data_IF_530637703929
#
_entry.id   IF_530637703929
#
_cell.length_a   1.000
_cell.length_b   1.000
_cell.length_c   1.000
_cell.angle_alpha   90.00
_cell.angle_beta   90.00
_cell.angle_gamma   90.00
#
_symmetry.space_group_name_H-M   'P 1'
#
loop_
_entity.id
_entity.type
_entity.pdbx_description
1 polymer ?
#
# COMPACT_ATOMS: atom_id res chain seq x y z
N UNK A 1 0.23 -34.88 -0.77
CA UNK A 1 1.34 -33.95 -0.06
C UNK A 1 1.43 -32.52 -1.06
N UNK A 2 1.25 -31.36 -0.50
CA UNK A 2 0.77 -30.31 -1.42
C UNK A 2 1.89 -29.36 -0.56
N UNK A 3 2.11 -28.15 -1.58
CA UNK A 3 3.32 -27.38 -1.26
C UNK A 3 2.52 -25.97 -0.59
N UNK A 4 2.87 -25.37 0.88
CA UNK A 4 2.31 -24.33 1.66
C UNK A 4 2.07 -22.95 0.83
N UNK A 5 0.93 -23.09 0.12
CA UNK A 5 0.53 -21.74 -0.57
C UNK A 5 1.04 -20.39 0.43
N UNK A 6 1.07 -20.40 1.73
CA UNK A 6 1.30 -19.52 2.69
C UNK A 6 2.66 -19.00 3.21
N UNK A 7 3.08 -20.36 2.69
CA UNK A 7 4.77 -20.17 2.66
C UNK A 7 5.38 -19.10 2.32
N UNK A 8 6.14 -18.32 2.95
CA UNK A 8 7.07 -17.18 2.76
C UNK A 8 8.46 -17.26 2.70
N UNK A 9 8.89 -16.60 1.36
CA UNK A 9 10.29 -16.86 0.83
C UNK A 9 10.95 -15.33 1.86
N UNK A 10 12.17 -14.83 1.44
CA UNK A 10 13.05 -13.76 1.40
C UNK A 10 11.98 -12.26 1.83
N UNK A 11 11.55 -11.75 2.75
CA UNK A 11 11.57 -10.53 2.74
C UNK A 11 9.63 -10.47 3.56
N UNK A 12 9.26 -11.79 3.63
CA UNK A 12 7.88 -12.15 4.05
C UNK A 12 6.73 -12.60 2.70
N UNK A 13 7.30 -12.30 1.55
CA UNK A 13 6.76 -13.08 0.19
C UNK A 13 5.44 -14.08 -0.06
N UNK A 14 4.66 -13.71 0.09
CA UNK A 14 3.86 -15.00 -0.81
C UNK A 14 4.04 -15.36 -1.91
N UNK A 15 3.67 -16.74 -2.33
CA UNK A 15 3.25 -17.11 -3.57
C UNK A 15 1.90 -15.70 -4.32
N UNK A 16 1.29 -15.32 -3.35
CA UNK A 16 0.10 -14.60 -3.90
C UNK A 16 0.66 -12.77 -4.30
N UNK A 17 1.89 -12.56 -3.49
CA UNK A 17 2.17 -11.09 -3.36
C UNK A 17 2.95 -11.35 -4.99
N UNK A 18 3.68 -12.21 -5.35
CA UNK A 18 4.14 -12.61 -6.83
C UNK A 18 3.33 -12.65 -7.71
N UNK A 19 2.47 -12.99 -7.41
CA UNK A 19 1.12 -13.25 -8.34
C UNK A 19 0.64 -11.83 -8.96
N UNK A 20 0.54 -11.03 -8.10
CA UNK A 20 0.11 -9.62 -8.13
C UNK A 20 1.21 -8.75 -9.40
N UNK A 21 2.36 -9.35 -9.55
CA UNK A 21 3.37 -8.65 -10.47
C UNK A 21 2.75 -8.61 -11.53
N UNK A 22 3.23 -7.30 -12.41
CA UNK A 22 2.48 -7.19 -13.91
C UNK A 22 3.16 -8.19 -14.76
N UNK A 23 4.46 -8.63 -14.53
CA UNK A 23 5.07 -9.82 -15.67
C UNK A 23 4.52 -11.35 -14.72
N UNK A 24 3.78 -11.48 -14.12
CA UNK A 24 3.15 -12.45 -13.45
C UNK A 24 1.73 -13.11 -14.99
N UNK A 25 1.86 -14.47 -15.03
CA UNK A 25 0.22 -15.23 -15.62
C UNK A 25 -0.57 -14.23 -14.80
N UNK A 26 -1.31 -13.75 -15.17
CA UNK A 26 -2.86 -13.19 -14.07
C UNK A 26 -3.79 -14.64 -14.18
N UNK A 27 -3.73 -15.67 -15.11
CA UNK A 27 -3.89 -17.06 -14.35
C UNK A 27 -3.21 -17.71 -13.49
N UNK A 28 -2.33 -17.26 -12.95
CA UNK A 28 -1.01 -18.02 -11.23
C UNK A 28 -2.19 -17.19 -10.22
N UNK A 29 -2.93 -15.97 -10.42
CA UNK A 29 -3.67 -14.93 -9.27
C UNK A 29 -4.53 -15.95 -9.20
N UNK A 30 -5.77 -16.39 -9.94
CA UNK A 30 -6.70 -17.49 -10.19
C UNK A 30 -6.31 -18.52 -9.41
N UNK A 31 -5.13 -19.01 -10.13
CA UNK A 31 -5.07 -20.17 -9.76
C UNK A 31 -4.63 -20.37 -7.74
N UNK A 32 -4.23 -19.87 -7.34
CA UNK A 32 -3.95 -19.51 -6.22
C UNK A 32 -4.97 -19.17 -4.71
N UNK A 33 -5.99 -18.15 -5.40
CA UNK A 33 -7.21 -17.69 -5.04
C UNK A 33 -8.24 -19.21 -4.74
N UNK A 34 -8.12 -19.97 -5.96
CA UNK A 34 -8.69 -21.05 -5.35
C UNK A 34 -8.46 -21.75 -4.46
N UNK A 35 -7.36 -21.62 -4.16
CA UNK A 35 -6.42 -22.92 -3.11
C UNK A 35 -6.94 -21.85 -1.56
N UNK A 36 -7.72 -21.04 -1.33
CA UNK A 36 -8.03 -20.31 -0.24
C UNK A 36 -6.26 -19.95 0.52
N UNK A 37 -5.81 -18.71 -0.13
CA UNK A 37 -4.51 -18.16 0.81
C UNK A 37 -4.84 -17.37 1.65
N UNK A 38 -4.00 -17.24 2.65
CA UNK A 38 -3.98 -15.71 3.30
C UNK A 38 -4.08 -14.72 2.19
N UNK A 39 -5.04 -14.15 1.88
CA UNK A 39 -5.25 -13.03 1.42
C UNK A 39 -4.75 -11.68 2.09
N UNK A 40 -4.59 -11.64 3.29
CA UNK A 40 -4.21 -10.06 3.89
C UNK A 40 -2.65 -10.56 4.56
N UNK A 41 -1.84 -11.61 4.00
CA UNK A 41 -0.54 -11.88 4.49
C UNK A 41 -0.09 -10.65 4.64
N UNK A 42 0.60 -9.90 5.49
CA UNK A 42 1.80 -9.32 5.30
C UNK A 42 3.25 -9.38 5.10
N UNK A 43 4.18 -8.79 4.55
CA UNK A 43 5.48 -8.66 4.42
C UNK A 43 6.15 -7.90 5.46
N UNK A 44 7.38 -8.15 5.28
CA UNK A 44 8.42 -7.29 6.56
C UNK A 44 8.00 -5.94 6.42
N UNK A 45 7.98 -4.80 5.85
CA UNK A 45 7.03 -3.50 5.42
C UNK A 45 5.74 -3.60 5.87
N UNK A 46 5.04 -4.72 6.16
CA UNK A 46 3.68 -4.82 6.48
C UNK A 46 2.90 -4.77 5.01
N UNK A 47 3.55 -4.55 3.71
CA UNK A 47 2.63 -4.30 3.06
C UNK A 47 1.86 -5.70 2.63
N UNK A 48 0.05 -6.08 2.26
CA UNK A 48 -0.37 -6.69 1.65
C UNK A 48 -0.53 -7.16 0.58
N UNK A 49 -0.61 -8.02 -0.45
CA UNK A 49 -0.65 -8.76 -1.80
C UNK A 49 -1.86 -7.33 -2.47
N UNK A 50 -2.91 -6.79 -2.09
CA UNK A 50 -3.44 -5.72 -1.92
C UNK A 50 -2.48 -4.46 -2.44
N UNK A 51 -1.95 -4.09 -1.31
CA UNK A 51 -0.86 -2.81 -1.31
C UNK A 51 -0.20 -3.20 -2.14
N UNK A 52 0.34 -4.42 -2.80
CA UNK A 52 1.65 -4.80 -3.81
C UNK A 52 1.37 -4.64 -5.09
N UNK A 53 -0.17 -5.13 -5.38
CA UNK A 53 -1.07 -5.07 -6.14
C UNK A 53 -1.33 -3.60 -6.99
N UNK A 54 -1.62 -2.79 -6.20
CA UNK A 54 -1.71 -1.44 -6.28
C UNK A 54 -0.42 -0.47 -6.48
N UNK A 55 0.52 -0.78 -6.09
CA UNK A 55 1.55 -0.42 -6.55
C UNK A 55 2.36 -0.88 -7.47
N UNK A 56 2.03 -2.10 -8.14
CA UNK A 56 2.37 -2.42 -9.32
C UNK A 56 1.36 -1.92 -10.56
N UNK A 57 0.29 -1.21 -9.93
CA UNK A 57 -0.36 -0.70 -10.84
C UNK A 57 -1.70 -1.77 -11.55
N UNK A 58 -1.36 -2.74 -11.01
CA UNK A 58 -2.38 -4.23 -11.55
C UNK A 58 -3.43 -4.19 -11.56
N UNK A 59 -4.26 -3.36 -12.18
CA UNK A 59 -5.24 -2.58 -11.89
C UNK A 59 -6.19 -4.39 -11.89
N UNK A 60 -5.86 -5.40 -12.64
CA UNK A 60 -6.66 -6.41 -12.91
C UNK A 60 -6.21 -7.43 -11.23
N UNK A 61 -5.31 -7.20 -11.18
CA UNK A 61 -4.93 -7.74 -9.55
C UNK A 61 -5.71 -7.67 -8.86
N UNK A 62 -6.01 -6.15 -8.55
CA UNK A 62 -6.52 -5.52 -7.50
C UNK A 62 -8.31 -5.46 -7.86
N UNK A 63 -8.76 -5.94 -8.65
CA UNK A 63 -9.95 -6.04 -8.57
C UNK A 63 -10.20 -7.46 -8.22
N UNK A 64 -9.37 -8.52 -8.66
CA UNK A 64 -9.59 -9.72 -8.62
C UNK A 64 -9.44 -10.32 -6.87
N UNK A 65 -8.29 -9.22 -6.34
CA UNK A 65 -8.31 -9.07 -4.82
C UNK A 65 -9.45 -8.87 -4.05
N UNK A 66 -10.16 -7.44 -4.40
CA UNK A 66 -10.94 -7.15 -3.65
C UNK A 66 -12.06 -7.86 -3.92
N UNK A 67 -12.71 -8.54 -5.20
CA UNK A 67 -13.52 -9.33 -5.03
C UNK A 67 -13.43 -10.44 -4.14
N UNK A 68 -12.30 -11.03 -3.80
CA UNK A 68 -12.34 -12.34 -2.71
C UNK A 68 -11.72 -11.28 -1.61
N UNK A 69 -12.34 -10.56 -1.05
CA UNK A 69 -12.50 -9.58 0.11
C UNK A 69 -11.48 -9.93 0.79
N UNK A 70 -10.19 -9.00 -0.13
CA UNK A 70 -8.85 -8.21 0.25
C UNK A 70 -9.06 -7.06 1.32
N UNK A 71 -8.41 -6.62 2.20
CA UNK A 71 -8.91 -5.12 3.11
C UNK A 71 -8.18 -4.14 2.86
N UNK A 72 -8.81 -3.74 2.74
CA UNK A 72 -8.40 -1.97 1.82
C UNK A 72 -8.07 -1.18 3.11
N UNK A 73 -7.90 -1.22 4.88
CA UNK A 73 -7.45 -0.84 5.23
C UNK A 73 -5.96 -1.33 6.43
N UNK A 74 -5.87 -2.01 5.82
CA UNK A 74 -4.07 -2.52 6.18
C UNK A 74 -3.36 -1.58 5.22
N UNK A 75 -2.38 -1.06 6.44
CA UNK A 75 -1.47 0.05 5.64
C UNK A 75 -0.15 -0.82 5.63
N UNK A 76 1.13 -0.45 5.59
CA UNK A 76 2.18 -0.53 5.93
C UNK A 76 2.39 -0.83 7.71
N UNK A 77 3.52 -1.33 8.02
CA UNK A 77 3.96 -1.05 9.57
C UNK A 77 4.40 0.39 9.63
N UNK A 78 4.81 1.05 11.10
CA UNK A 78 5.36 2.16 11.32
C UNK A 78 6.52 1.64 11.04
N UNK A 79 7.40 3.39 11.00
CA UNK A 79 8.41 3.37 10.24
C UNK A 79 9.49 2.95 11.56
N UNK A 80 9.31 2.53 12.69
CA UNK A 80 10.18 2.37 13.54
C UNK A 80 10.18 0.47 13.53
N UNK A 81 9.03 0.06 13.14
CA UNK A 81 9.12 -1.61 12.91
C UNK A 81 9.51 -1.70 11.72
N UNK A 82 9.32 -1.05 10.62
CA UNK A 82 9.93 -1.27 9.68
C UNK A 82 11.69 -1.49 9.59
N UNK A 83 12.32 -0.27 10.56
CA UNK A 83 13.62 -0.05 10.97
C UNK A 83 14.29 -1.36 11.93
N UNK A 84 12.99 -1.66 13.07
CA UNK A 84 13.53 -2.89 13.63
C UNK A 84 13.38 -4.29 12.67
N UNK A 85 12.53 -4.85 11.93
CA UNK A 85 12.33 -5.65 11.39
C UNK A 85 13.83 -5.67 10.03
N UNK A 86 14.32 -4.79 9.58
CA UNK A 86 15.30 -4.11 8.94
C UNK A 86 16.63 -4.39 9.62
N UNK A 87 16.55 -4.03 10.66
CA UNK A 87 17.68 -4.51 11.82
C UNK A 87 18.05 -5.61 12.17
N UNK A 88 17.10 -6.85 12.43
CA UNK A 88 17.03 -7.83 12.39
C UNK A 88 17.46 -8.81 11.82
N UNK A 89 16.86 -8.74 10.10
CA UNK A 89 17.35 -9.19 8.87
C UNK A 89 18.68 -9.22 8.94
N UNK A 90 19.33 -8.33 8.93
CA UNK A 90 20.72 -7.27 8.80
C UNK A 90 21.72 -8.34 9.53
N UNK A 91 21.19 -8.39 10.53
CA UNK A 91 21.77 -9.12 12.39
C UNK A 91 21.78 -10.73 11.80
N UNK A 92 20.63 -11.34 10.95
CA UNK A 92 20.60 -12.46 10.54
C UNK A 92 21.35 -13.31 9.80
N UNK A 93 21.72 -12.16 8.84
CA UNK A 93 22.51 -12.64 7.37
C UNK A 93 24.19 -12.31 7.68
N UNK A 94 24.44 -11.76 8.93
CA UNK A 94 26.02 -11.64 9.18
C UNK A 94 26.81 -10.43 8.06
N UNK A 95 26.36 -9.27 8.29
CA UNK A 95 27.08 -8.00 7.86
C UNK A 95 28.28 -8.15 6.70
N UNK A 96 28.04 -9.13 5.89
CA UNK A 96 29.10 -9.05 4.66
C UNK A 96 28.01 -8.64 3.36
N UNK A 97 28.49 -7.50 3.38
CA UNK A 97 27.85 -6.55 1.84
C UNK A 97 26.62 -6.29 1.67
N UNK A 98 26.42 -4.94 1.69
CA UNK A 98 25.01 -4.68 1.86
C UNK A 98 24.10 -4.21 0.88
N UNK A 99 25.08 -4.55 -0.29
CA UNK A 99 24.76 -4.12 -1.49
C UNK A 99 23.70 -4.81 -2.30
N UNK A 100 24.05 -6.30 -1.85
CA UNK A 100 23.12 -7.16 -3.11
C UNK A 100 21.48 -7.56 -1.82
N UNK A 101 21.68 -7.82 -0.65
CA UNK A 101 20.83 -8.50 0.03
C UNK A 101 19.62 -7.40 0.47
N UNK A 102 20.09 -6.26 0.15
CA UNK A 102 19.16 -5.20 0.35
C UNK A 102 18.42 -5.15 -0.94
N UNK A 103 18.31 -5.77 -1.61
CA UNK A 103 17.17 -6.26 -2.91
C UNK A 103 15.85 -5.56 -2.80
N UNK A 104 15.39 -5.81 -1.60
CA UNK A 104 14.08 -5.40 -0.86
C UNK A 104 14.03 -3.97 -0.55
N UNK A 105 15.24 -3.39 -0.19
CA UNK A 105 15.51 -1.87 -0.21
C UNK A 105 15.46 -1.25 -1.50
N UNK A 106 16.63 -1.56 -2.77
CA UNK A 106 16.67 -1.20 -3.78
C UNK A 106 15.34 -1.49 -4.87
N UNK A 107 14.18 -2.38 -4.11
CA UNK A 107 13.11 -2.71 -5.09
C UNK A 107 12.38 -1.89 -4.39
N UNK A 108 11.97 -2.11 -3.79
CA UNK A 108 11.27 -0.90 -2.64
C UNK A 108 11.95 0.52 -3.08
N UNK A 109 13.05 1.13 -2.96
CA UNK A 109 13.64 2.26 -3.45
C UNK A 109 13.59 2.39 -4.67
N UNK A 110 13.60 1.66 -5.93
CA UNK A 110 13.81 2.04 -7.44
C UNK A 110 12.05 1.70 -7.73
N UNK A 111 11.13 1.28 -7.40
CA UNK A 111 10.03 0.98 -8.05
C UNK A 111 9.08 1.64 -7.33
N UNK A 112 8.91 2.08 -5.78
CA UNK A 112 7.90 2.90 -5.10
C UNK A 112 8.63 4.46 -5.97
N UNK A 113 9.25 4.55 -6.31
CA UNK A 113 10.31 5.99 -6.49
C UNK A 113 10.32 6.52 -7.99
N UNK A 114 9.99 5.46 -9.14
CA UNK A 114 10.21 6.01 -10.16
C UNK A 114 8.66 7.51 -10.49
N UNK A 115 8.10 7.95 -9.44
CA UNK A 115 7.45 8.93 -9.45
C UNK A 115 7.52 9.65 -7.97
N UNK A 116 7.84 8.99 -6.93
CA UNK A 116 8.32 9.80 -5.85
C UNK A 116 9.92 10.37 -5.69
N UNK A 117 10.62 9.47 -6.04
CA UNK A 117 12.03 10.03 -6.21
C UNK A 117 12.62 11.48 -6.59
N UNK A 118 11.91 11.72 -8.28
CA UNK A 118 11.94 13.05 -8.60
C UNK A 118 11.53 13.48 -7.99
N UNK A 119 10.69 13.54 -6.97
CA UNK A 119 10.08 15.39 -6.01
C UNK A 119 11.10 15.30 -4.41
N UNK A 120 11.74 13.99 -4.53
CA UNK A 120 12.32 13.82 -2.80
C UNK A 120 14.26 13.19 -3.31
N UNK A 121 14.85 14.25 -3.23
CA UNK A 121 16.17 14.02 -3.55
C UNK A 121 16.68 13.67 -1.72
N UNK A 122 15.92 12.78 -1.53
CA UNK A 122 16.70 12.52 0.00
C UNK A 122 16.88 10.59 0.12
N UNK A 123 17.76 10.64 1.50
CA UNK A 123 18.27 9.47 2.06
C UNK A 123 17.04 8.35 2.32
N UNK A 124 17.60 7.09 2.04
CA UNK A 124 16.50 6.28 2.53
C UNK A 124 15.66 6.33 3.88
N UNK A 125 15.70 6.89 4.94
CA UNK A 125 15.48 6.97 5.87
C UNK A 125 14.36 8.03 6.40
N UNK A 126 14.37 8.77 5.29
CA UNK A 126 13.13 10.12 4.71
C UNK A 126 11.90 9.49 4.26
N UNK A 127 12.73 8.02 3.07
CA UNK A 127 11.11 7.30 2.51
C UNK A 127 10.31 6.39 3.28
N UNK A 128 11.41 5.59 4.45
CA UNK A 128 10.25 5.05 5.30
C UNK A 128 9.03 5.84 6.09
N UNK A 129 9.86 6.76 6.48
CA UNK A 129 9.23 8.06 7.60
C UNK A 129 7.86 8.78 6.40
N UNK A 130 8.11 8.56 5.79
CA UNK A 130 7.03 8.71 3.93
C UNK A 130 5.66 7.59 4.43
N UNK A 131 6.42 6.78 4.22
CA UNK A 131 4.92 5.78 3.95
C UNK A 131 4.79 4.87 5.53
N UNK A 132 5.34 5.24 6.28
CA UNK A 132 5.20 4.89 7.79
C UNK A 132 4.15 4.86 8.04
N UNK A 133 2.88 3.63 8.38
CA UNK A 133 1.58 3.62 8.54
C UNK A 133 0.29 3.89 7.57
N UNK A 134 1.04 4.02 5.76
CA UNK A 134 0.41 3.86 5.25
C UNK A 134 -0.80 3.29 5.01
N UNK A 135 -1.66 3.76 4.45
CA UNK A 135 -3.60 2.71 3.87
C UNK A 135 -3.20 2.42 2.38
N UNK A 136 -3.79 1.44 1.95
CA UNK A 136 -4.51 1.50 0.35
C UNK A 136 -4.37 2.80 -0.08
N UNK A 137 -5.50 3.56 0.38
CA UNK A 137 -5.77 5.35 -0.13
C UNK A 137 -4.74 5.74 0.05
N UNK A 138 -3.94 6.00 1.02
CA UNK A 138 -2.70 7.11 1.04
C UNK A 138 -1.90 6.42 -0.24
N UNK A 139 -1.75 5.20 -0.78
CA UNK A 139 -0.56 4.90 -1.61
C UNK A 139 -1.33 5.87 -2.80
N UNK A 140 -2.79 5.26 -3.17
CA UNK A 140 -3.13 5.76 -4.24
C UNK A 140 -2.80 7.70 -4.89
N UNK A 141 -2.81 8.50 -3.32
CA UNK A 141 -2.75 9.79 -3.31
C UNK A 141 -1.33 9.93 -4.01
N UNK A 142 -0.35 9.36 -3.61
CA UNK A 142 1.35 9.29 -4.70
C UNK A 142 1.03 8.97 -6.01
N UNK A 143 -0.03 7.96 -6.27
CA UNK A 143 -0.56 7.51 -7.91
C UNK A 143 -0.83 8.64 -8.84
N UNK A 144 -1.91 9.96 -8.24
CA UNK A 144 -2.35 10.38 -9.59
C UNK A 144 -3.61 9.67 -10.09
N UNK A 145 -3.33 8.48 -9.48
CA UNK A 145 -4.77 7.37 -10.62
C UNK A 145 -5.99 7.68 -9.78
N UNK A 146 -7.05 8.73 -10.53
CA UNK A 146 -8.24 8.49 -9.76
C UNK A 146 -9.04 7.34 -10.00
N UNK A 147 -8.87 6.63 -11.61
CA UNK A 147 -9.63 5.44 -11.55
C UNK A 147 -9.56 4.26 -10.31
N UNK A 148 -7.88 3.93 -10.03
CA UNK A 148 -7.73 3.40 -9.21
C UNK A 148 -8.69 3.54 -8.04
N UNK A 149 -8.29 4.61 -7.52
CA UNK A 149 -8.62 5.44 -6.03
C UNK A 149 -10.51 5.18 -6.60
N UNK A 150 -11.20 5.13 -7.26
CA UNK A 150 -12.66 4.93 -7.26
C UNK A 150 -13.03 2.97 -7.33
N UNK A 151 -11.41 2.78 -8.05
CA UNK A 151 -12.25 0.72 -7.82
C UNK A 151 -11.41 0.46 -5.65
N UNK A 152 -10.68 1.39 -5.28
CA UNK A 152 -10.57 1.15 -4.12
C UNK A 152 -12.05 1.46 -3.26
N UNK A 153 -12.38 2.89 -3.47
CA UNK A 153 -13.50 3.16 -2.99
C UNK A 153 -14.90 2.64 -3.10
N UNK A 154 -14.76 1.84 -3.95
CA UNK A 154 -15.85 0.75 -4.18
C UNK A 154 -16.32 -0.16 -2.73
N UNK A 155 -14.62 -0.39 -2.14
CA UNK A 155 -15.32 -1.18 -0.84
C UNK A 155 -15.14 0.02 0.36
N UNK A 156 -15.60 0.99 -0.10
CA UNK A 156 -15.70 2.12 1.66
C UNK A 156 -14.66 1.82 2.50
N UNK A 157 -13.34 2.10 2.52
CA UNK A 157 -12.72 2.53 3.01
C UNK A 157 -12.39 3.47 3.83
N UNK A 158 -11.79 3.40 4.75
CA UNK A 158 -11.68 4.82 5.90
C UNK A 158 -10.70 5.95 4.91
N UNK A 159 -11.32 6.56 4.32
CA UNK A 159 -10.64 7.70 3.75
C UNK A 159 -10.50 9.40 4.61
N UNK A 160 -10.79 8.99 5.92
CA UNK A 160 -10.05 10.12 7.15
C UNK A 160 -8.85 9.59 7.97
N UNK A 161 -8.20 7.82 8.03
CA UNK A 161 -7.45 7.23 8.55
C UNK A 161 -6.27 8.52 8.26
N UNK A 162 -5.10 8.14 9.37
CA UNK A 162 -4.34 9.10 9.79
C UNK A 162 -3.28 7.80 9.75
N UNK A 163 -1.99 8.18 8.59
CA UNK A 163 -0.74 7.48 8.53
C UNK A 163 0.47 8.12 9.77
N UNK A 164 1.28 7.49 10.11
CA UNK A 164 1.97 7.79 11.50
C UNK A 164 2.89 9.24 11.42
N UNK A 165 2.47 10.14 10.75
CA UNK A 165 2.64 11.47 10.60
C UNK A 165 2.03 12.29 10.62
N UNK A 166 0.77 11.88 11.00
CA UNK A 166 -0.66 12.43 11.32
C UNK A 166 -1.65 12.53 9.95
N UNK A 167 -0.97 12.50 8.50
CA UNK A 167 -1.44 12.93 7.63
C UNK A 167 -3.00 12.35 7.16
N UNK A 168 -3.65 12.58 6.99
CA UNK A 168 -4.73 11.69 5.54
C UNK A 168 -4.53 11.60 4.23
N UNK A 169 -5.32 11.17 3.69
CA UNK A 169 -5.21 10.76 2.38
C UNK A 169 -5.60 12.24 1.37
N UNK A 170 -6.58 12.78 1.88
CA UNK A 170 -6.89 14.30 1.67
C UNK A 170 -5.62 15.03 1.70
N UNK A 171 -4.68 15.11 3.21
CA UNK A 171 -3.81 15.63 3.24
C UNK A 171 -2.43 15.77 2.13
N UNK A 172 -2.52 14.03 1.82
CA UNK A 172 -1.12 13.38 1.04
C UNK A 172 -1.63 14.03 -0.19
N UNK A 173 -3.08 13.94 -1.09
CA UNK A 173 -3.39 14.91 -2.27
C UNK A 173 -3.31 16.24 -2.39
N UNK A 174 -3.47 17.19 -1.49
CA UNK A 174 -3.21 18.33 -1.12
C UNK A 174 -1.89 18.68 -1.46
N UNK A 175 -1.02 17.87 -0.23
CA UNK A 175 0.50 18.56 -0.75
C UNK A 175 1.22 18.15 -2.05
N UNK A 176 0.41 16.91 -3.26
CA UNK A 176 1.08 16.44 -4.40
C UNK A 176 0.13 17.73 -5.34
N UNK A 177 -0.85 18.59 -5.12
CA UNK A 177 -1.57 19.03 -5.90
C UNK A 177 -2.29 17.92 -6.95
N UNK A 178 -3.06 17.24 -6.43
CA UNK A 178 -4.12 16.38 -7.30
C UNK A 178 -4.95 16.66 -7.36
N UNK A 179 -5.54 17.97 -7.66
CA UNK A 179 -6.82 18.74 -7.29
C UNK A 179 -8.39 17.74 -7.28
N UNK A 180 -7.85 16.68 -8.78
CA UNK A 180 -9.44 15.54 -9.12
C UNK A 180 -9.34 14.70 -7.70
N UNK A 181 -8.58 14.32 -6.95
CA UNK A 181 -8.38 13.10 -6.14
C UNK A 181 -8.82 14.10 -5.06
N UNK A 182 -8.78 15.58 -4.52
CA UNK A 182 -8.68 16.01 -3.43
C UNK A 182 -10.32 16.78 -3.42
N UNK A 183 -10.69 16.84 -4.96
CA UNK A 183 -12.27 17.42 -5.01
C UNK A 183 -13.27 15.88 -5.14
N UNK A 184 -12.66 14.62 -5.28
CA UNK A 184 -13.19 13.57 -5.25
C UNK A 184 -13.37 13.60 -3.67
N UNK A 185 -12.34 13.51 -2.94
CA UNK A 185 -12.67 13.18 -1.41
C UNK A 185 -13.09 14.19 -0.80
N UNK A 186 -13.42 15.12 -1.15
CA UNK A 186 -14.40 16.22 -0.72
C UNK A 186 -16.08 16.49 -1.01
N UNK A 187 -15.90 15.90 -2.30
CA UNK A 187 -17.40 15.60 -2.72
C UNK A 187 -17.69 14.27 -2.41
N UNK A 188 -16.96 13.46 -1.57
CA UNK A 188 -17.64 12.05 -0.89
C UNK A 188 -17.46 12.32 0.51
N UNK A 189 -16.70 13.39 0.84
CA UNK A 189 -16.91 13.32 2.61
C UNK A 189 -18.84 13.38 2.66
N UNK A 190 -18.89 12.57 4.10
CA UNK A 190 -20.44 12.53 4.37
C UNK A 190 -21.48 13.51 4.19
N UNK A 191 -22.51 13.34 3.43
CA UNK A 191 -24.31 14.10 3.68
C UNK A 191 -24.69 13.95 4.45
N UNK A 192 -23.84 13.56 5.67
CA UNK A 192 -24.43 14.05 7.50
C UNK A 192 -23.66 15.08 8.63
N UNK A 193 -22.93 16.14 8.01
CA UNK A 193 -22.34 16.96 9.07
C UNK A 193 -22.98 18.34 8.74
N UNK A 194 -23.21 18.49 7.71
CA UNK A 194 -23.97 19.93 7.31
C UNK A 194 -25.51 20.03 7.46
N UNK A 195 -26.27 19.30 7.65
CA UNK A 195 -28.06 18.56 7.45
C UNK A 195 -28.14 19.64 8.66
N UNK A 196 -27.56 19.57 9.77
CA UNK A 196 -27.93 20.20 11.12
C UNK A 196 -27.66 21.03 11.75
N UNK A 197 -27.23 22.39 11.23
CA UNK A 197 -26.31 23.42 11.59
C UNK A 197 -27.00 24.80 10.81
N UNK A 198 -28.04 24.71 10.25
CA UNK A 198 -28.50 26.08 9.47
C UNK A 198 -29.87 26.64 9.92
N UNK A 199 -30.26 26.06 11.15
CA UNK A 199 -31.43 27.22 11.95
C UNK A 199 -31.34 26.73 12.83
N UNK A 200 -30.99 27.58 13.93
CA UNK A 200 -31.41 28.28 15.34
C UNK A 200 -30.32 29.30 15.64
N UNK A 201 -30.08 30.99 15.19
CA UNK A 201 -29.39 31.89 16.12
C UNK A 201 -30.41 33.19 15.10
N UNK A 202 -31.39 33.07 15.12
CA UNK A 202 -32.07 34.80 15.23
C UNK A 202 -33.06 34.59 16.10
#
# INVERSE_FOLDING_TARGET
>A
MGADINKTGTLGFTPLHLSCDTMCDPAVLDLLLKNKPCINKRMYDGSTPLLFALYENNREAVKVLLSHSADCNIGFYDSQAIKEKLKEANRLTGNSNVNEENAWLQWLTKRCLSSVVDYVNQELNTVIDIIGGATPVHLMCFTNDIDMIRLLLERNPDINIRKEDGSTPLFVACMFGFIDIAKYFLNTAPTEIFAGMTEQVL
#
